data_IF_001200156020
#
_entry.id   IF_001200156020
#
_cell.length_a   1.000
_cell.length_b   1.000
_cell.length_c   1.000
_cell.angle_alpha   90.00
_cell.angle_beta   90.00
_cell.angle_gamma   90.00
#
_symmetry.space_group_name_H-M   'P 1'
#
loop_
_entity.id
_entity.type
_entity.pdbx_description
1 polymer ?
#
# COMPACT_ATOMS: atom_id res chain seq x y z
N UNK A 1 15.26 -20.19 3.70
CA UNK A 1 15.11 -19.96 1.92
C UNK A 1 13.99 -19.33 1.82
N UNK A 2 12.91 -19.80 2.70
CA UNK A 2 11.39 -18.99 2.69
C UNK A 2 11.74 -17.46 3.11
N UNK A 3 12.72 -16.76 3.84
CA UNK A 3 12.67 -15.86 4.44
C UNK A 3 13.56 -15.04 3.17
N UNK A 4 14.55 -15.64 2.79
CA UNK A 4 15.40 -14.91 1.65
C UNK A 4 14.28 -14.94 0.01
N UNK A 5 13.81 -15.64 0.06
CA UNK A 5 12.52 -15.34 -1.01
C UNK A 5 11.54 -14.21 -0.74
N UNK A 6 11.28 -13.87 0.25
CA UNK A 6 9.76 -13.24 0.62
C UNK A 6 10.24 -11.65 0.79
N UNK A 7 11.12 -12.00 0.86
CA UNK A 7 11.86 -10.63 1.94
C UNK A 7 13.38 -10.34 0.94
N UNK A 8 14.32 -10.71 0.24
CA UNK A 8 15.09 -10.06 -0.90
C UNK A 8 14.16 -10.53 -2.11
N UNK A 9 14.42 -11.64 -2.77
CA UNK A 9 13.82 -11.78 -4.11
C UNK A 9 12.31 -11.11 -4.72
N UNK A 10 11.21 -11.58 -4.13
CA UNK A 10 10.43 -10.52 -4.60
C UNK A 10 10.32 -9.30 -4.61
N UNK A 11 11.09 -8.47 -2.94
CA UNK A 11 11.05 -7.20 -3.73
C UNK A 11 11.56 -6.38 -5.22
N UNK A 12 12.81 -7.28 -5.53
CA UNK A 12 13.53 -7.01 -6.40
C UNK A 12 12.80 -7.14 -7.60
N UNK A 13 11.84 -8.64 -8.11
CA UNK A 13 11.69 -9.01 -8.70
C UNK A 13 10.35 -7.93 -9.64
N UNK A 14 9.67 -7.31 -7.99
CA UNK A 14 8.29 -6.58 -7.95
C UNK A 14 8.64 -4.98 -9.05
N UNK A 15 10.16 -4.54 -7.81
CA UNK A 15 10.44 -3.50 -8.87
C UNK A 15 11.35 -4.10 -10.33
N UNK A 16 11.79 -4.70 -10.84
CA UNK A 16 12.08 -5.24 -11.98
C UNK A 16 10.89 -5.18 -12.84
N UNK A 17 9.59 -6.09 -12.46
CA UNK A 17 8.24 -6.45 -13.22
C UNK A 17 7.69 -4.95 -13.64
N UNK A 18 7.64 -3.68 -12.43
CA UNK A 18 7.11 -2.76 -12.66
C UNK A 18 7.87 -1.72 -13.49
N UNK A 19 8.97 -1.69 -13.35
CA UNK A 19 9.87 -0.92 -13.83
C UNK A 19 10.22 -1.49 -15.89
N UNK A 20 10.50 -2.21 -15.64
CA UNK A 20 10.81 -2.97 -17.30
C UNK A 20 9.27 -3.31 -17.76
N UNK A 21 8.15 -3.73 -17.22
CA UNK A 21 6.62 -3.75 -17.69
C UNK A 21 6.23 -2.42 -17.89
N UNK A 22 6.42 -1.27 -17.00
CA UNK A 22 6.01 -0.48 -17.32
C UNK A 22 6.87 0.59 -18.86
N UNK A 23 7.68 0.43 -18.45
CA UNK A 23 8.90 1.08 -20.29
C UNK A 23 8.01 -0.06 -21.18
N UNK A 24 7.84 -1.11 -21.03
CA UNK A 24 7.30 -2.01 -22.14
C UNK A 24 6.31 -1.58 -23.04
N UNK A 25 5.16 -1.25 -22.02
CA UNK A 25 3.54 -0.80 -21.91
C UNK A 25 3.69 0.50 -22.78
N UNK A 26 4.44 1.73 -22.20
CA UNK A 26 4.83 3.14 -22.94
C UNK A 26 5.21 2.97 -23.92
N UNK A 27 6.14 1.99 -24.30
CA UNK A 27 6.57 1.68 -26.25
C UNK A 27 5.75 1.25 -26.98
N UNK A 28 4.71 0.26 -26.46
CA UNK A 28 4.17 -0.17 -27.49
C UNK A 28 2.88 -0.47 -27.41
N UNK A 29 2.32 0.32 -26.34
CA UNK A 29 0.81 0.76 -25.90
C UNK A 29 0.87 1.82 -24.60
N UNK A 30 0.81 3.17 -25.54
CA UNK A 30 0.93 4.02 -24.29
C UNK A 30 -0.77 4.31 -23.87
N UNK A 31 -1.82 3.87 -24.55
CA UNK A 31 -3.38 4.24 -24.41
C UNK A 31 -3.60 3.26 -23.19
N UNK A 32 -3.00 2.86 -22.73
CA UNK A 32 -3.05 0.82 -21.77
C UNK A 32 -2.82 1.56 -20.74
N UNK A 33 -2.21 2.52 -20.39
CA UNK A 33 -2.24 3.45 -18.77
C UNK A 33 -3.77 4.44 -18.35
N UNK A 34 -4.33 4.60 -19.76
CA UNK A 34 -5.50 5.17 -19.43
C UNK A 34 -6.69 4.66 -19.32
N UNK A 35 -7.36 4.19 -17.98
CA UNK A 35 -8.48 3.55 -17.30
C UNK A 35 -9.67 4.47 -17.97
N UNK A 36 -10.57 2.99 -19.00
CA UNK A 36 -11.79 4.12 -19.51
C UNK A 36 -12.63 4.86 -18.46
N UNK A 37 -12.68 6.53 -18.74
CA UNK A 37 -13.83 6.49 -17.29
C UNK A 37 -14.86 6.38 -17.21
N UNK A 38 -15.50 5.30 -16.21
CA UNK A 38 -17.10 5.38 -15.90
C UNK A 38 -17.81 6.82 -14.91
N UNK A 39 -16.82 7.95 -14.89
CA UNK A 39 -17.20 9.20 -14.81
C UNK A 39 -19.03 9.33 -15.16
N UNK A 40 -18.96 9.16 -16.32
CA UNK A 40 -20.11 9.72 -17.18
C UNK A 40 -21.25 9.10 -16.96
N UNK A 41 -20.78 7.90 -16.33
CA UNK A 41 -21.79 6.59 -16.12
C UNK A 41 -22.35 7.14 -14.50
N UNK A 42 -21.67 7.15 -13.44
CA UNK A 42 -22.28 8.05 -12.21
C UNK A 42 -20.80 8.48 -11.77
N UNK A 43 -20.77 9.65 -10.81
CA UNK A 43 -20.15 10.41 -10.30
C UNK A 43 -20.11 10.44 -8.97
N UNK A 44 -21.17 10.86 -8.43
CA UNK A 44 -21.69 10.74 -6.98
C UNK A 44 -20.28 9.78 -6.06
N UNK A 45 -20.88 8.99 -5.97
CA UNK A 45 -20.09 7.37 -5.45
C UNK A 45 -18.96 7.42 -5.93
N UNK A 46 -18.06 7.94 -7.42
CA UNK A 46 -17.24 7.90 -7.67
C UNK A 46 -15.86 8.94 -7.00
N UNK A 47 -16.67 10.21 -6.81
CA UNK A 47 -16.06 11.18 -6.16
C UNK A 47 -16.02 11.15 -4.99
N UNK A 48 -16.78 10.38 -4.13
CA UNK A 48 -16.44 10.29 -2.44
C UNK A 48 -15.72 9.13 -2.21
N UNK A 49 -16.23 7.76 -2.98
CA UNK A 49 -14.81 6.78 -3.16
C UNK A 49 -13.43 7.39 -3.34
N UNK A 50 -13.17 7.95 -4.65
CA UNK A 50 -11.66 8.08 -5.13
C UNK A 50 -11.59 9.82 -3.94
N UNK A 51 -12.17 10.31 -3.60
CA UNK A 51 -11.47 11.57 -2.84
C UNK A 51 -10.78 10.66 -1.67
N UNK A 52 -11.30 9.92 -0.90
CA UNK A 52 -11.54 9.25 0.68
C UNK A 52 -9.95 8.51 -0.14
N UNK A 53 -10.03 7.57 -0.72
CA UNK A 53 -9.04 6.92 -1.19
C UNK A 53 -8.01 7.21 -1.34
N UNK A 54 -7.75 8.72 -2.43
CA UNK A 54 -6.53 8.77 -2.39
C UNK A 54 -5.78 9.85 -1.41
N UNK A 55 -6.64 11.08 -0.52
CA UNK A 55 -6.30 11.34 0.41
C UNK A 55 -6.06 10.89 1.92
N UNK A 56 -6.68 9.46 1.82
CA UNK A 56 -6.40 8.82 2.92
C UNK A 56 -4.87 7.90 2.34
N UNK A 57 -4.77 7.51 1.30
CA UNK A 57 -3.82 6.19 1.00
C UNK A 57 -2.23 7.57 0.64
N UNK A 58 -2.39 8.44 0.28
CA UNK A 58 -1.16 9.49 0.08
C UNK A 58 -1.02 9.85 1.20
N UNK A 59 -1.17 10.53 2.30
CA UNK A 59 -1.04 10.55 4.15
C UNK A 59 -0.18 9.35 4.03
N UNK A 60 -1.06 8.38 4.32
CA UNK A 60 -0.53 6.69 4.61
C UNK A 60 1.28 6.62 4.20
N UNK A 61 1.05 6.61 2.58
CA UNK A 61 2.45 6.21 2.46
C UNK A 61 3.12 7.30 2.10
N UNK A 62 2.86 8.57 2.37
CA UNK A 62 3.72 9.90 3.35
C UNK A 62 4.43 9.64 4.47
N UNK A 63 3.64 9.12 5.17
CA UNK A 63 4.49 9.19 6.78
C UNK A 63 4.91 7.94 6.17
N UNK A 64 4.80 6.70 5.51
CA UNK A 64 6.03 5.55 5.35
C UNK A 64 7.14 5.45 5.00
N UNK A 65 7.14 6.89 3.81
CA UNK A 65 8.32 7.01 2.94
C UNK A 65 9.20 8.00 4.06
N UNK A 66 8.39 9.03 4.83
CA UNK A 66 8.65 9.86 5.37
C UNK A 66 9.83 9.77 6.89
N UNK A 67 9.08 8.49 7.10
CA UNK A 67 9.95 7.32 8.21
C UNK A 67 10.78 6.48 7.95
N UNK A 68 10.88 5.74 6.35
CA UNK A 68 12.42 5.13 5.62
C UNK A 68 12.88 6.61 5.11
N UNK A 69 13.42 7.69 5.14
CA UNK A 69 13.83 8.52 4.30
C UNK A 69 14.75 9.27 5.94
N UNK A 70 13.67 9.69 6.79
CA UNK A 70 13.77 10.31 7.89
C UNK A 70 13.93 9.85 9.12
N UNK A 71 14.43 8.30 8.97
CA UNK A 71 14.25 7.56 9.52
C UNK A 71 14.46 7.81 11.40
N UNK A 72 15.84 8.51 11.37
CA UNK A 72 16.26 9.22 12.71
C UNK A 72 15.75 10.06 13.29
N UNK A 73 15.08 11.15 12.84
CA UNK A 73 13.66 12.32 12.84
C UNK A 73 12.69 11.46 13.57
N UNK A 74 11.95 10.49 12.71
CA UNK A 74 11.18 9.73 12.83
C UNK A 74 11.14 9.29 14.14
N UNK A 75 12.28 8.41 14.83
CA UNK A 75 12.15 7.70 15.79
C UNK A 75 12.49 8.72 16.70
N UNK A 76 13.57 10.31 16.37
CA UNK A 76 13.59 10.87 17.54
C UNK A 76 11.46 11.62 17.98
N UNK A 77 10.74 11.70 16.84
CA UNK A 77 9.37 12.13 16.93
C UNK A 77 8.51 11.33 17.48
N UNK A 78 8.79 9.88 17.52
CA UNK A 78 8.01 8.84 18.14
C UNK A 78 8.67 8.26 19.36
N UNK A 79 9.40 8.85 19.64
CA UNK A 79 10.13 9.00 21.34
C UNK A 79 9.16 9.28 22.31
N UNK A 80 8.69 10.26 22.20
CA UNK A 80 7.28 10.41 22.66
C UNK A 80 6.24 10.05 22.73
N UNK A 81 5.41 9.66 24.17
CA UNK A 81 4.26 8.86 24.15
C UNK A 81 3.53 10.00 23.56
N UNK A 82 2.93 11.02 23.88
CA UNK A 82 1.92 11.72 23.10
C UNK A 82 2.00 11.82 21.81
N UNK A 83 2.85 12.22 21.18
CA UNK A 83 3.41 12.65 19.79
C UNK A 83 3.25 10.69 18.96
N UNK A 84 3.59 9.87 19.39
CA UNK A 84 3.82 8.00 19.01
C UNK A 84 2.01 7.76 18.96
N UNK A 85 0.84 8.44 20.26
CA UNK A 85 -0.13 7.86 19.93
C UNK A 85 -1.17 8.58 19.34
N UNK A 86 -0.79 10.11 19.17
CA UNK A 86 -1.42 11.02 18.07
C UNK A 86 -1.56 10.60 16.59
N UNK A 87 0.14 9.79 16.36
CA UNK A 87 0.30 9.41 14.97
C UNK A 87 -0.45 8.42 14.63
N UNK A 88 -0.57 7.73 15.63
CA UNK A 88 -1.06 6.09 15.64
C UNK A 88 -2.86 6.20 15.34
N UNK A 89 -2.95 7.46 16.18
CA UNK A 89 -4.73 7.70 15.81
C UNK A 89 -5.11 8.37 14.51
N UNK A 90 -4.16 8.97 14.00
CA UNK A 90 -4.12 9.70 12.88
C UNK A 90 -4.16 8.79 11.90
N UNK A 91 -3.29 8.02 11.63
CA UNK A 91 -2.88 6.90 11.17
C UNK A 91 -3.91 5.79 10.61
N UNK A 92 -4.51 5.35 11.88
CA UNK A 92 -5.94 4.77 11.90
C UNK A 92 -6.93 5.19 11.26
N UNK A 93 -7.40 6.62 11.27
CA UNK A 93 -8.08 7.50 11.13
C UNK A 93 -7.98 7.25 9.15
N UNK A 94 -6.81 7.70 8.91
CA UNK A 94 -6.89 7.72 7.61
C UNK A 94 -6.99 6.71 6.81
N UNK A 95 -6.79 5.52 7.65
CA UNK A 95 -6.75 4.27 6.80
C UNK A 95 -7.76 3.80 6.77
N UNK A 96 -8.73 4.04 7.84
CA UNK A 96 -10.16 3.65 7.56
C UNK A 96 -10.94 4.74 6.45
N UNK A 97 -10.74 5.71 6.88
CA UNK A 97 -10.78 6.73 5.49
C UNK A 97 -11.09 6.18 3.97
N UNK A 98 -9.57 5.46 3.39
CA UNK A 98 -8.97 5.10 2.57
C UNK A 98 -9.82 3.77 2.09
N UNK A 99 -10.14 2.45 2.92
CA UNK A 99 -10.70 1.38 3.17
C UNK A 99 -12.29 2.01 2.74
N UNK A 100 -13.06 2.68 3.16
CA UNK A 100 -14.26 3.11 3.43
C UNK A 100 -14.47 3.64 1.54
N UNK A 101 -13.32 3.90 1.14
CA UNK A 101 -13.17 5.25 0.10
C UNK A 101 -13.19 3.84 -1.04
N UNK A 102 -12.74 2.54 -0.67
CA UNK A 102 -12.25 1.86 -1.25
C UNK A 102 -13.87 0.26 -2.16
N UNK A 103 -13.85 0.68 -0.25
CA UNK A 103 -15.36 -0.44 -0.17
C UNK A 103 -16.73 0.43 -0.84
N UNK A 104 -16.40 1.35 -1.12
CA UNK A 104 -17.85 2.35 -2.07
C UNK A 104 -17.37 2.32 -3.56
N UNK A 105 -16.07 2.40 -3.88
CA UNK A 105 -15.58 1.88 -5.70
C UNK A 105 -16.02 0.79 -5.58
N UNK A 106 -15.42 -0.05 -4.99
CA UNK A 106 -15.98 -1.68 -5.09
C UNK A 106 -17.39 -1.91 -4.84
N UNK A 107 -18.32 -1.47 -4.22
CA UNK A 107 -19.63 -1.40 -4.26
C UNK A 107 -20.31 -0.53 -5.80
N UNK A 108 -20.08 0.50 -5.90
CA UNK A 108 -20.22 1.15 -7.19
C UNK A 108 -20.13 0.40 -8.45
N UNK A 109 -18.61 -0.58 -8.68
CA UNK A 109 -18.77 -1.49 -9.53
C UNK A 109 -19.45 -2.32 -9.47
N UNK A 110 -20.38 -2.73 -8.61
CA UNK A 110 -20.78 -4.22 -8.58
C UNK A 110 -22.43 -3.82 -8.42
N UNK A 111 -22.64 -2.35 -8.26
CA UNK A 111 -24.51 -2.53 -7.68
C UNK A 111 -24.68 -1.43 -8.83
N UNK A 112 -24.05 -0.52 -9.36
CA UNK A 112 -24.64 0.60 -10.27
C UNK A 112 -24.25 -0.36 -11.28
N UNK A 113 -25.69 -0.91 -12.32
CA UNK A 113 -25.67 -1.59 -13.52
C UNK A 113 -24.62 -0.95 -15.36
N UNK A 114 -25.07 0.34 -14.68
CA UNK A 114 -23.97 0.74 -16.17
C UNK A 114 -22.95 0.43 -15.44
N UNK A 115 -22.17 0.84 -14.86
CA UNK A 115 -20.59 0.53 -14.42
C UNK A 115 -20.58 -0.64 -14.47
N UNK A 116 -21.29 -1.71 -13.60
CA UNK A 116 -21.43 -3.32 -13.74
C UNK A 116 -20.79 -3.57 -15.15
N UNK A 117 -21.12 -2.90 -16.49
CA UNK A 117 -21.17 -3.75 -17.57
C UNK A 117 -20.33 -3.00 -18.66
N UNK A 118 -19.10 -2.27 -17.96
CA UNK A 118 -18.02 -2.14 -18.22
C UNK A 118 -16.77 -1.97 -17.12
N UNK A 119 -17.57 -2.60 -16.14
CA UNK A 119 -16.36 -3.30 -15.16
C UNK A 119 -15.57 -5.20 -15.93
N UNK A 120 -13.82 -4.54 -15.89
CA UNK A 120 -13.32 -5.20 -16.17
C UNK A 120 -13.10 -6.74 -14.99
N UNK A 121 -12.59 -7.99 -15.08
CA UNK A 121 -12.09 -8.42 -13.90
C UNK A 121 -11.00 -8.06 -13.15
N UNK A 122 -10.17 -7.81 -13.88
CA UNK A 122 -8.91 -6.84 -13.32
C UNK A 122 -9.23 -5.62 -12.84
N UNK A 123 -10.63 -4.96 -13.25
CA UNK A 123 -10.58 -3.86 -11.73
C UNK A 123 -11.07 -4.29 -10.82
N UNK A 124 -11.71 -5.58 -10.67
CA UNK A 124 -11.73 -5.86 -9.27
C UNK A 124 -11.07 -6.65 -8.56
N UNK A 125 -10.05 -7.45 -9.25
CA UNK A 125 -8.40 -7.49 -9.09
C UNK A 125 -7.72 -6.59 -8.06
N UNK A 126 -7.86 -5.35 -9.19
CA UNK A 126 -7.26 -4.08 -8.33
C UNK A 126 -7.67 -3.74 -7.20
N UNK A 127 -8.33 -3.86 -7.24
CA UNK A 127 -9.85 -3.03 -6.08
C UNK A 127 -9.54 -3.86 -5.04
N UNK A 128 -9.63 -5.01 -5.22
CA UNK A 128 -9.74 -6.32 -4.03
C UNK A 128 -8.44 -6.41 -3.30
N UNK A 129 -7.28 -6.01 -4.28
CA UNK A 129 -5.74 -6.13 -3.71
C UNK A 129 -5.55 -5.09 -2.63
N UNK A 130 -6.15 -4.18 -3.36
CA UNK A 130 -5.77 -2.49 -2.52
C UNK A 130 -6.82 -2.50 -1.36
N UNK A 131 -7.96 -3.06 -1.20
CA UNK A 131 -8.33 -2.96 0.10
C UNK A 131 -7.90 -4.35 0.78
N UNK A 132 -7.28 -5.10 0.37
CA UNK A 132 -6.69 -6.43 1.04
C UNK A 132 -5.68 -5.97 1.66
N UNK A 133 -4.89 -4.74 0.93
CA UNK A 133 -3.93 -4.07 1.15
C UNK A 133 -3.57 -3.05 2.69
N UNK A 134 -5.19 -2.05 2.32
CA UNK A 134 -5.41 -1.63 3.23
C UNK A 134 -6.02 -2.48 4.64
N UNK A 135 -6.73 -3.70 4.74
CA UNK A 135 -7.42 -4.09 5.66
C UNK A 135 -6.04 -4.61 6.00
N UNK A 136 -5.26 -5.40 5.63
CA UNK A 136 -3.90 -5.63 6.79
C UNK A 136 -2.75 -4.73 7.60
N UNK A 137 -2.48 -3.18 6.98
CA UNK A 137 -2.76 -1.92 7.25
C UNK A 137 -3.10 -1.72 8.61
N UNK A 138 -4.63 -1.42 8.68
CA UNK A 138 -5.25 -1.50 9.84
C UNK A 138 -4.88 -2.55 10.84
N UNK A 139 -5.09 -3.59 10.33
CA UNK A 139 -4.93 -4.50 11.46
C UNK A 139 -3.26 -4.46 12.00
N UNK A 140 -2.49 -4.29 11.38
CA UNK A 140 -1.04 -4.53 12.24
C UNK A 140 -1.07 -2.62 12.77
N UNK A 141 -1.81 -1.56 12.56
CA UNK A 141 -2.60 -0.57 13.43
C UNK A 141 -2.80 -0.94 14.77
N UNK A 142 -3.97 -1.41 14.46
CA UNK A 142 -4.99 -2.09 15.77
C UNK A 142 -4.33 -3.17 16.86
N UNK A 143 -3.49 -3.90 15.99
CA UNK A 143 -2.88 -5.05 17.36
C UNK A 143 -1.38 -4.84 17.06
N UNK A 144 -0.68 -4.53 16.34
CA UNK A 144 0.79 -4.33 16.26
C UNK A 144 1.70 -2.50 16.64
N UNK A 145 0.34 -1.79 16.36
CA UNK A 145 1.11 -0.42 16.37
C UNK A 145 2.03 -0.08 15.66
N UNK A 146 1.45 0.31 14.51
CA UNK A 146 3.08 0.05 13.38
C UNK A 146 3.70 1.35 13.38
N UNK A 147 3.36 2.74 13.99
CA UNK A 147 4.06 3.67 14.74
C UNK A 147 5.12 3.17 15.30
N UNK A 148 4.94 2.50 16.18
CA UNK A 148 5.80 2.11 17.72
C UNK A 148 7.25 1.81 16.98
N UNK A 149 8.51 1.84 18.48
CA UNK A 149 9.78 1.71 17.85
C UNK A 149 10.02 0.57 17.45
N UNK A 150 9.49 -0.53 16.81
CA UNK A 150 9.60 -1.77 16.37
C UNK A 150 9.50 -1.34 14.87
N UNK A 151 9.08 -0.44 13.78
CA UNK A 151 9.07 -0.68 13.01
C UNK A 151 10.14 0.40 12.41
N UNK A 152 11.26 1.32 13.22
CA UNK A 152 12.31 1.65 13.21
C UNK A 152 13.59 0.96 12.93
N UNK A 153 13.53 -0.29 13.67
CA UNK A 153 14.42 -1.39 14.19
C UNK A 153 14.08 -2.38 13.30
N UNK A 154 13.04 -2.39 12.21
CA UNK A 154 13.33 -3.91 11.73
C UNK A 154 12.80 -3.69 10.12
N UNK A 155 11.24 -2.78 9.57
CA UNK A 155 11.66 -2.64 8.51
C UNK A 155 12.29 -1.71 7.82
N UNK A 156 12.46 -0.44 8.31
CA UNK A 156 13.00 0.43 8.11
C UNK A 156 14.49 0.15 7.75
N UNK A 157 15.24 -0.61 8.14
CA UNK A 157 16.78 -1.11 8.27
C UNK A 157 16.53 -2.13 6.70
N UNK A 158 15.49 -3.19 7.00
CA UNK A 158 15.30 -4.22 6.13
C UNK A 158 14.76 -3.29 4.61
N UNK A 159 13.92 -2.29 4.53
CA UNK A 159 13.93 -1.59 3.23
C UNK A 159 15.51 -1.14 3.17
N UNK A 160 16.50 -0.54 3.97
CA UNK A 160 17.55 0.60 3.36
C UNK A 160 18.49 -0.94 2.36
N UNK A 161 18.53 -1.85 3.38
CA UNK A 161 19.09 -2.85 2.85
C UNK A 161 19.04 -3.95 1.58
N UNK A 162 17.73 -3.30 1.13
CA UNK A 162 17.48 -3.39 -0.11
C UNK A 162 17.69 -2.33 -1.16
N UNK A 163 17.78 -1.30 -0.76
CA UNK A 163 18.08 -0.07 -1.26
C UNK A 163 19.68 -0.22 -1.90
N UNK A 164 20.48 -0.93 -0.96
CA UNK A 164 22.03 -0.87 -0.77
C UNK A 164 22.25 -2.08 -1.41
N UNK A 165 21.58 -2.70 -2.00
CA UNK A 165 21.68 -3.75 -3.11
C UNK A 165 22.36 -5.30 -1.86
N UNK A 166 22.69 -5.11 -0.42
CA UNK A 166 22.88 -5.75 0.39
C UNK A 166 21.38 -6.54 0.94
N UNK A 167 20.63 -7.17 1.07
CA UNK A 167 19.43 -7.96 1.39
C UNK A 167 19.55 -8.37 2.68
N UNK A 168 18.73 -7.64 4.03
CA UNK A 168 18.66 -8.41 4.93
C UNK A 168 17.82 -9.24 5.22
N UNK A 169 16.95 -10.23 4.78
CA UNK A 169 15.73 -10.34 5.25
C UNK A 169 15.61 -10.69 7.03
N UNK A 170 16.84 -11.37 7.95
CA UNK A 170 16.62 -11.23 9.05
C UNK A 170 16.04 -10.13 9.74
N UNK A 171 16.51 -9.21 9.53
CA UNK A 171 15.02 -8.16 10.01
C UNK A 171 13.43 -8.23 10.49
N UNK A 172 12.91 -8.80 8.81
CA UNK A 172 11.88 -9.42 9.35
C UNK A 172 11.44 -10.76 9.86
N UNK A 173 12.57 -11.63 10.09
CA UNK A 173 12.21 -12.64 11.00
C UNK A 173 11.23 -12.87 11.84
N UNK A 174 11.84 -12.34 12.68
CA UNK A 174 10.88 -12.37 14.07
C UNK A 174 9.36 -11.53 14.03
N UNK A 175 8.99 -10.96 12.86
CA UNK A 175 7.59 -10.09 12.76
C UNK A 175 6.32 -11.29 12.55
N UNK A 176 4.95 -10.37 13.07
CA UNK A 176 4.14 -11.82 13.05
C UNK A 176 3.51 -11.90 11.62
N UNK A 177 3.14 -12.91 11.58
CA UNK A 177 2.87 -12.75 9.50
C UNK A 177 1.84 -12.15 8.97
N UNK A 178 1.22 -11.75 9.43
CA UNK A 178 0.15 -9.99 9.02
C UNK A 178 1.07 -9.35 8.73
N UNK A 179 2.49 -9.15 9.41
CA UNK A 179 3.24 -7.71 8.99
C UNK A 179 3.85 -8.15 7.49
N UNK A 180 4.25 -9.73 7.62
CA UNK A 180 4.89 -10.05 6.35
C UNK A 180 4.12 -10.13 5.39
N UNK A 181 2.89 -10.81 5.66
CA UNK A 181 1.65 -9.93 4.37
C UNK A 181 1.93 -8.80 3.93
N UNK A 182 1.32 -7.64 4.60
CA UNK A 182 1.62 -6.63 4.26
C UNK A 182 2.82 -6.13 3.59
N UNK A 183 3.94 -6.23 4.06
CA UNK A 183 5.12 -5.92 3.41
C UNK A 183 5.33 -6.46 1.79
N UNK A 184 4.98 -7.84 1.90
CA UNK A 184 5.07 -8.65 0.60
C UNK A 184 3.89 -8.05 -0.15
N UNK A 185 2.99 -7.91 0.62
CA UNK A 185 1.28 -7.36 -0.68
C UNK A 185 1.71 -6.74 -0.80
N UNK A 186 2.30 -5.41 -0.60
CA UNK A 186 2.84 -3.49 -1.14
C UNK A 186 4.02 -3.97 -2.29
N UNK A 187 4.83 -4.92 -1.64
CA UNK A 187 6.11 -5.48 -3.21
C UNK A 187 4.89 -5.90 -4.60
N UNK A 188 4.29 -6.87 -4.27
CA UNK A 188 2.98 -7.46 -5.13
C UNK A 188 2.17 -6.68 -6.05
N UNK A 189 2.21 -5.72 -4.96
CA UNK A 189 0.74 -4.12 -5.81
C UNK A 189 2.10 -3.31 -6.66
N UNK A 190 2.91 -3.10 -6.33
CA UNK A 190 4.18 -2.03 -7.05
C UNK A 190 4.31 -3.16 -8.41
N UNK A 191 4.36 -4.58 -8.95
CA UNK A 191 4.30 -5.61 -9.78
C UNK A 191 3.73 -5.39 -10.52
N UNK A 192 2.31 -5.24 -9.74
CA UNK A 192 0.51 -5.09 -10.51
C UNK A 192 0.51 -3.95 -10.88
N UNK A 193 1.01 -2.80 -11.19
CA UNK A 193 0.95 -1.32 -11.52
C UNK A 193 1.71 -1.15 -12.47
#
# INVERSE_FOLDING_TARGET
MWNTILFAVIPYLAVAIAVLGGIWRYRTDRFSYSSQSSQFLESRALFWGSVSWHYGILMILGAHVVALVLWNQWASLVSNPTRLYTLEVIGLALSLVAFLGLALLIARRLIVRRVAAVTTPMDLVLLIALATQVALGIWIALGYRWGSEWYVHTAVPWLHSLVKLNPKPEYMVSLPAIVKLHAVGGFLLIALF
#
